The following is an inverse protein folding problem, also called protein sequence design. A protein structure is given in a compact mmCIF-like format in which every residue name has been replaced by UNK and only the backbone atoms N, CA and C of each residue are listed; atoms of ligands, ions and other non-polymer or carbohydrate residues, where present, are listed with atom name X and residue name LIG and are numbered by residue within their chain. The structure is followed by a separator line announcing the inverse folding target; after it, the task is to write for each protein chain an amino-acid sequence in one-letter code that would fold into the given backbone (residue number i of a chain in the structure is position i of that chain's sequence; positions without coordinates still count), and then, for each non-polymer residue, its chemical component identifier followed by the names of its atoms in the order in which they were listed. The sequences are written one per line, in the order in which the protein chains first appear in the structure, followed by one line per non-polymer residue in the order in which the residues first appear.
data_IF_266046151332
#
_entry.id   IF_266046151332
#
_cell.length_a   1.000
_cell.length_b   1.000
_cell.length_c   1.000
_cell.angle_alpha   90.00
_cell.angle_beta   90.00
_cell.angle_gamma   90.00
#
_symmetry.space_group_name_H-M   'P 1'
#
loop_
_entity.id
_entity.type
_entity.pdbx_description
1 polymer ?
#
# COMPACT_ATOMS: atom_id res chain seq x y z
N UNK A 1 -20.79 23.89 -18.87
CA UNK A 1 -20.17 23.88 -18.00
C UNK A 1 -19.83 22.41 -17.44
N UNK A 2 -21.14 22.22 -16.28
CA UNK A 2 -21.05 21.12 -15.35
C UNK A 2 -20.67 19.67 -16.43
N UNK A 3 -21.21 19.53 -17.69
CA UNK A 3 -20.61 18.03 -18.44
C UNK A 3 -19.36 18.27 -18.28
N UNK A 4 -18.44 18.70 -19.06
CA UNK A 4 -17.10 19.28 -19.03
C UNK A 4 -16.32 18.81 -17.88
N UNK A 5 -16.59 19.41 -16.56
CA UNK A 5 -15.91 19.51 -14.89
C UNK A 5 -16.06 18.40 -14.43
N UNK A 6 -17.31 17.44 -14.83
CA UNK A 6 -17.84 16.36 -14.14
C UNK A 6 -16.72 14.97 -14.92
N UNK A 7 -16.42 15.72 -16.43
CA UNK A 7 -16.15 14.36 -17.27
C UNK A 7 -14.45 14.30 -16.86
N UNK A 8 -13.90 15.71 -16.84
CA UNK A 8 -12.88 15.91 -16.56
C UNK A 8 -12.21 15.28 -14.78
N UNK A 9 -13.43 15.32 -13.87
CA UNK A 9 -12.83 15.19 -12.80
C UNK A 9 -13.42 13.33 -11.96
N UNK A 10 -13.92 12.88 -12.94
CA UNK A 10 -14.08 11.21 -13.96
C UNK A 10 -12.71 11.08 -13.74
N UNK A 11 -12.35 11.52 -14.81
CA UNK A 11 -11.10 11.05 -15.10
C UNK A 11 -9.65 11.12 -14.31
N UNK A 12 -9.42 12.11 -13.27
CA UNK A 12 -8.66 11.83 -12.61
C UNK A 12 -8.70 11.19 -11.61
N UNK A 13 -10.40 10.74 -10.63
CA UNK A 13 -10.70 10.04 -9.84
C UNK A 13 -10.42 9.05 -10.83
N UNK A 14 -10.76 8.28 -12.14
CA UNK A 14 -10.29 7.15 -11.91
C UNK A 14 -8.57 6.62 -11.94
N UNK A 15 -8.11 7.27 -12.24
CA UNK A 15 -6.09 7.40 -12.05
C UNK A 15 -5.91 7.10 -10.57
N UNK A 16 -6.52 7.80 -9.76
CA UNK A 16 -6.92 7.65 -8.45
C UNK A 16 -7.08 6.59 -7.91
N UNK A 17 -8.19 6.07 -8.61
CA UNK A 17 -8.67 4.82 -7.75
C UNK A 17 -7.98 3.54 -8.38
N UNK A 18 -6.84 3.82 -9.99
CA UNK A 18 -6.13 2.87 -10.36
C UNK A 18 -4.79 3.15 -9.53
N UNK A 19 -4.73 4.13 -8.50
CA UNK A 19 -3.19 4.15 -7.71
C UNK A 19 -3.86 3.48 -6.52
N UNK A 20 -4.73 3.24 -5.94
CA UNK A 20 -5.18 2.69 -5.04
C UNK A 20 -5.32 1.48 -4.93
N UNK A 21 -6.20 1.04 -6.34
CA UNK A 21 -6.18 -0.73 -6.72
C UNK A 21 -5.26 -1.51 -6.85
N UNK A 22 -3.77 -0.99 -7.37
CA UNK A 22 -2.64 -1.07 -7.30
C UNK A 22 -1.83 -1.85 -6.34
N UNK A 23 -1.96 -0.56 -5.18
CA UNK A 23 -1.50 -0.96 -3.53
C UNK A 23 -2.24 -1.85 -3.25
N UNK A 24 -3.83 -2.22 -3.47
CA UNK A 24 -4.88 -3.10 -2.92
C UNK A 24 -4.19 -4.57 -3.65
N UNK A 25 -4.01 -4.67 -4.80
CA UNK A 25 -3.74 -6.03 -5.30
C UNK A 25 -2.18 -6.41 -4.24
N UNK A 26 -1.59 -5.57 -4.18
CA UNK A 26 -0.30 -6.05 -3.62
C UNK A 26 -0.18 -5.94 -2.64
N UNK A 27 -1.08 -5.78 -1.48
CA UNK A 27 -1.44 -5.82 -0.31
C UNK A 27 -2.25 -7.72 -0.50
N UNK A 28 -3.34 -7.59 -1.28
CA UNK A 28 -3.74 -8.77 -0.69
C UNK A 28 -3.05 -9.98 -1.33
N UNK A 29 -1.88 -10.15 -2.51
CA UNK A 29 -1.13 -10.89 -3.37
C UNK A 29 0.05 -10.52 -3.15
N UNK A 30 0.87 -10.59 -1.87
CA UNK A 30 2.46 -10.74 -2.10
C UNK A 30 2.63 -11.59 -2.81
N UNK A 31 2.00 -12.81 -2.95
CA UNK A 31 2.17 -13.71 -3.64
C UNK A 31 2.42 -13.60 -5.32
N UNK A 32 2.03 -12.97 -5.87
CA UNK A 32 2.24 -12.49 -7.38
C UNK A 32 3.78 -11.94 -7.43
N UNK A 33 4.40 -11.79 -6.05
CA UNK A 33 5.94 -11.27 -6.27
C UNK A 33 6.21 -10.45 -6.80
N UNK A 34 7.92 -10.41 -6.72
CA UNK A 34 8.56 -9.67 -7.92
C UNK A 34 8.40 -9.76 -9.45
N UNK A 35 8.02 -11.17 -9.82
CA UNK A 35 8.07 -11.68 -11.31
C UNK A 35 6.94 -11.18 -11.60
N UNK A 36 5.51 -10.96 -10.86
CA UNK A 36 3.77 -10.71 -11.22
C UNK A 36 3.87 -9.51 -11.09
N UNK A 37 4.11 -8.85 -9.76
CA UNK A 37 4.29 -7.43 -9.67
C UNK A 37 5.35 -6.63 -10.07
N UNK A 38 6.98 -6.83 -10.04
CA UNK A 38 7.72 -6.22 -10.74
C UNK A 38 7.00 -5.90 -12.38
N UNK A 39 6.23 -6.33 -13.37
CA UNK A 39 6.27 -6.09 -14.48
C UNK A 39 4.76 -4.92 -14.55
N UNK A 40 3.90 -5.46 -13.73
CA UNK A 40 2.86 -4.43 -13.17
C UNK A 40 2.82 -3.04 -13.11
N UNK A 41 4.30 -3.00 -12.06
CA UNK A 41 4.83 -2.02 -11.77
C UNK A 41 5.19 -1.32 -12.73
N UNK A 42 6.34 -1.68 -13.07
CA UNK A 42 7.19 -1.17 -14.51
C UNK A 42 6.72 -0.73 -15.56
N UNK A 43 5.64 -1.65 -15.76
CA UNK A 43 4.85 -1.14 -16.71
C UNK A 43 3.30 -0.29 -16.34
N UNK A 44 2.73 -0.70 -15.30
CA UNK A 44 1.75 0.07 -15.03
C UNK A 44 1.86 1.38 -14.27
N UNK A 45 3.11 1.60 -13.70
CA UNK A 45 3.32 2.61 -13.09
C UNK A 45 3.56 3.97 -14.19
N UNK A 46 4.43 3.65 -15.39
CA UNK A 46 4.74 4.35 -16.11
C UNK A 46 3.37 4.91 -17.14
N UNK A 47 3.10 3.29 -17.27
CA UNK A 47 1.30 3.87 -18.34
C UNK A 47 0.58 4.83 -17.73
N UNK A 48 0.27 4.53 -16.09
CA UNK A 48 -0.26 5.53 -15.69
C UNK A 48 0.04 7.09 -15.35
N UNK A 49 1.23 7.35 -15.45
CA UNK A 49 1.74 8.46 -15.75
C UNK A 49 1.60 9.45 -16.93
N UNK A 50 1.99 8.38 -17.80
CA UNK A 50 1.93 8.40 -19.27
C UNK A 50 0.35 9.08 -19.37
N UNK A 51 -0.51 9.02 -18.95
CA UNK A 51 -2.18 8.63 -18.82
C UNK A 51 -2.32 9.92 -18.38
N UNK A 52 -1.88 10.04 -17.09
CA UNK A 52 -2.01 11.22 -16.59
C UNK A 52 -1.86 12.37 -17.61
N UNK A 53 -0.17 12.41 -18.21
CA UNK A 53 0.08 13.39 -18.37
C UNK A 53 -0.43 13.85 -19.82
N UNK A 54 -1.07 12.98 -20.43
CA UNK A 54 -1.21 12.85 -22.08
C UNK A 54 -2.53 13.38 -21.70
N UNK A 55 -3.70 12.79 -21.05
CA UNK A 55 -4.70 13.19 -20.23
C UNK A 55 -4.95 14.61 -20.10
N UNK A 56 -4.19 15.28 -19.05
CA UNK A 56 -3.69 16.21 -18.85
C UNK A 56 -3.70 17.37 -19.87
N UNK A 57 -2.94 17.37 -20.64
CA UNK A 57 -2.64 17.93 -21.62
C UNK A 57 -4.40 18.33 -22.85
N UNK A 58 -4.96 16.75 -23.08
CA UNK A 58 -6.15 16.88 -23.59
C UNK A 58 -6.78 17.71 -23.33
N UNK A 59 -6.78 17.18 -21.69
CA UNK A 59 -8.04 18.59 -20.93
C UNK A 59 -7.49 19.71 -21.24
N UNK A 60 -6.24 20.21 -21.09
CA UNK A 60 -6.19 21.66 -20.66
C UNK A 60 -6.56 22.23 -22.29
N UNK A 61 -6.21 21.34 -23.28
CA UNK A 61 -6.20 21.96 -24.52
C UNK A 61 -7.46 22.00 -25.11
N UNK A 62 -8.63 20.83 -24.63
CA UNK A 62 -10.22 20.83 -24.56
C UNK A 62 -10.69 22.29 -23.65
N UNK A 63 -10.36 22.93 -22.81
CA UNK A 63 -10.74 23.99 -21.62
C UNK A 63 -10.43 25.04 -22.29
N UNK A 64 -8.76 25.39 -23.03
CA UNK A 64 -8.42 26.68 -23.58
C UNK A 64 -9.92 26.63 -24.56
N UNK A 65 -9.89 25.41 -25.93
CA UNK A 65 -11.00 25.82 -26.96
C UNK A 65 -12.15 25.77 -26.54
N UNK A 66 -12.84 25.59 -25.32
CA UNK A 66 -14.52 25.99 -25.45
C UNK A 66 -14.36 27.29 -25.18
N UNK A 67 -15.82 27.59 -26.17
CA UNK A 67 -16.61 28.41 -26.17
C UNK A 67 -17.29 29.25 -25.00
N UNK A 68 -16.68 29.98 -24.14
CA UNK A 68 -16.82 30.44 -22.70
C UNK A 68 -17.98 31.68 -22.66
N UNK A 69 -18.83 31.56 -24.13
CA UNK A 69 -20.09 33.10 -24.19
C UNK A 69 -20.63 32.69 -22.74
N UNK A 70 -21.17 34.14 -22.30
CA UNK A 70 -21.23 34.72 -21.10
C UNK A 70 -20.59 34.27 -19.86
N UNK A 71 -19.69 33.71 -19.81
CA UNK A 71 -18.63 33.45 -18.63
C UNK A 71 -17.83 34.49 -18.01
N UNK A 72 -18.04 34.73 -17.13
CA UNK A 72 -17.19 35.76 -15.94
C UNK A 72 -15.28 35.33 -16.21
N UNK A 73 -14.10 36.01 -16.83
CA UNK A 73 -13.06 36.06 -17.05
C UNK A 73 -12.36 35.35 -15.87
N UNK A 74 -12.83 35.28 -14.71
CA UNK A 74 -12.33 34.46 -13.52
C UNK A 74 -12.32 33.26 -13.57
N UNK A 75 -13.95 33.02 -14.11
CA UNK A 75 -14.59 31.96 -13.66
C UNK A 75 -13.73 30.50 -15.00
N UNK A 76 -13.51 31.25 -15.98
CA UNK A 76 -12.50 30.74 -17.29
C UNK A 76 -11.05 30.11 -16.33
N UNK A 77 -10.58 31.15 -16.01
CA UNK A 77 -9.23 30.96 -15.33
C UNK A 77 -9.10 29.80 -14.82
N UNK A 78 -9.90 30.07 -13.48
CA UNK A 78 -10.05 28.52 -12.62
C UNK A 78 -10.34 27.26 -13.41
N UNK A 79 -11.24 27.47 -14.38
CA UNK A 79 -11.59 25.91 -14.94
C UNK A 79 -10.19 25.69 -15.86
N UNK A 80 -9.80 26.68 -16.60
CA UNK A 80 -8.62 26.49 -17.10
C UNK A 80 -7.30 25.60 -16.13
N UNK A 81 -6.84 26.54 -14.92
CA UNK A 81 -6.24 26.48 -13.76
C UNK A 81 -6.48 24.50 -13.11
N UNK A 82 -7.78 24.17 -13.04
CA UNK A 82 -8.44 23.51 -12.16
C UNK A 82 -7.31 22.17 -12.80
N UNK A 83 -7.37 21.82 -14.25
CA UNK A 83 -6.46 20.58 -14.89
C UNK A 83 -5.06 20.83 -14.26
N UNK A 84 -4.26 21.50 -14.36
CA UNK A 84 -2.37 21.38 -13.57
C UNK A 84 -2.43 21.16 -12.28
N UNK A 85 -3.69 21.85 -11.61
CA UNK A 85 -4.01 21.61 -9.97
C UNK A 85 -4.34 20.01 -9.89
N UNK A 86 -5.33 19.48 -10.75
CA UNK A 86 -6.32 18.00 -10.18
C UNK A 86 -4.60 17.26 -10.80
N UNK A 87 -3.83 17.61 -11.71
CA UNK A 87 -2.55 16.86 -12.43
C UNK A 87 -1.57 16.93 -11.21
N UNK A 88 -1.25 17.57 -10.35
CA UNK A 88 -0.50 18.25 -9.32
C UNK A 88 -0.86 17.00 -8.62
N UNK A 89 -2.13 17.11 -8.07
CA UNK A 89 -3.04 17.01 -6.63
C UNK A 89 -2.76 15.32 -6.54
N UNK A 90 -3.45 14.43 -8.05
CA UNK A 90 -3.07 13.28 -8.45
C UNK A 90 -2.24 12.62 -8.05
N UNK A 91 -0.76 13.35 -9.00
CA UNK A 91 0.95 12.96 -8.98
C UNK A 91 1.10 12.81 -7.41
N UNK A 92 0.51 13.90 -6.56
CA UNK A 92 1.08 14.04 -4.89
C UNK A 92 0.48 12.88 -4.37
N UNK A 93 -0.59 11.95 -4.69
CA UNK A 93 -1.61 11.54 -3.85
C UNK A 93 -1.01 10.12 -4.45
N UNK A 94 -0.51 9.70 -5.51
CA UNK A 94 0.17 8.58 -5.65
C UNK A 94 1.03 7.43 -5.04
N UNK A 95 1.89 8.16 -4.14
CA UNK A 95 2.32 7.61 -2.75
C UNK A 95 1.67 6.86 -1.32
N UNK A 96 0.63 7.91 -1.01
CA UNK A 96 -0.37 7.95 0.15
C UNK A 96 -1.10 6.58 -0.35
N UNK A 97 -1.63 6.75 -1.99
CA UNK A 97 -2.80 5.90 -2.44
C UNK A 97 -2.40 4.44 -2.55
N UNK A 98 -1.09 4.17 -3.16
CA UNK A 98 -0.39 3.00 -3.11
C UNK A 98 -0.21 2.51 -1.53
N UNK A 99 -0.01 3.14 -0.66
CA UNK A 99 0.11 3.07 0.42
C UNK A 99 -0.58 2.54 1.28
N UNK A 100 -1.95 2.94 1.35
CA UNK A 100 -3.31 3.32 1.56
C UNK A 100 -3.79 1.71 1.42
N UNK A 101 -4.33 1.32 -0.20
CA UNK A 101 -4.18 0.56 -1.08
C UNK A 101 -3.51 -0.56 -0.35
N UNK A 102 -2.09 -1.08 -0.79
CA UNK A 102 -1.60 -1.99 0.40
C UNK A 102 -1.69 -2.39 1.27
N UNK A 103 -2.11 -1.33 2.62
CA UNK A 103 -2.67 -1.39 4.08
C UNK A 103 -3.71 -2.20 4.27
N UNK A 104 -4.83 -1.68 3.12
CA UNK A 104 -6.65 -2.56 3.10
C UNK A 104 -6.17 -3.72 2.63
N UNK A 105 -5.25 -4.08 1.64
CA UNK A 105 -5.33 -5.31 1.11
C UNK A 105 -4.58 -6.78 2.19
N UNK A 106 -3.27 -5.88 2.98
CA UNK A 106 -2.81 -6.60 3.88
C UNK A 106 -4.06 -7.07 5.27
N UNK A 107 -5.34 -5.69 5.32
CA UNK A 107 -6.48 -5.94 6.12
C UNK A 107 -7.30 -7.35 5.64
N UNK A 108 -7.46 -7.22 4.06
CA UNK A 108 -8.43 -8.53 3.66
C UNK A 108 -7.45 -10.04 3.61
N UNK A 109 -5.53 -9.69 3.07
CA UNK A 109 -5.59 -11.08 3.55
C UNK A 109 -5.67 -11.53 4.71
N UNK A 110 -5.18 -10.54 5.86
CA UNK A 110 -5.75 -11.52 7.26
C UNK A 110 -6.57 -11.81 7.69
N UNK A 111 -7.72 -11.03 7.13
CA UNK A 111 -9.63 -11.43 7.47
C UNK A 111 -9.26 -12.91 6.91
N UNK A 112 -8.98 -13.05 5.86
CA UNK A 112 -9.23 -14.46 4.98
C UNK A 112 -8.52 -15.40 5.15
N UNK A 113 -7.23 -15.41 5.88
CA UNK A 113 -5.87 -16.39 6.41
C UNK A 113 -6.18 -16.51 8.17
N UNK A 114 -6.90 -15.54 8.84
CA UNK A 114 -6.94 -15.75 10.22
C UNK A 114 -6.42 -16.85 11.22
N UNK A 115 -7.52 -17.72 10.65
CA UNK A 115 -7.58 -19.29 11.26
C UNK A 115 -6.17 -19.78 10.80
N UNK A 116 -5.58 -19.79 10.03
CA UNK A 116 -4.35 -20.63 9.88
C UNK A 116 -3.67 -19.85 10.21
N UNK A 117 -3.44 -18.34 10.55
CA UNK A 117 -2.72 -17.32 11.24
C UNK A 117 -2.31 -17.75 12.91
N UNK A 118 -3.30 -18.13 13.47
CA UNK A 118 -3.85 -18.58 14.87
C UNK A 118 -2.72 -20.19 14.63
N UNK A 119 -3.37 -20.83 13.87
CA UNK A 119 -2.70 -22.53 14.01
C UNK A 119 -1.63 -22.11 14.05
N UNK A 120 -0.63 -21.93 13.20
CA UNK A 120 0.84 -20.88 12.64
C UNK A 120 1.21 -21.29 14.12
N UNK A 121 1.12 -20.08 15.01
CA UNK A 121 1.29 -18.99 15.95
C UNK A 121 0.95 -19.79 17.04
N UNK A 122 0.04 -20.96 17.41
CA UNK A 122 -0.27 -22.41 18.25
C UNK A 122 1.15 -22.95 18.14
N UNK A 123 0.93 -23.78 16.95
CA UNK A 123 2.01 -24.54 16.37
C UNK A 123 3.81 -24.18 16.97
N UNK A 124 4.09 -22.93 16.30
CA UNK A 124 5.10 -22.33 16.78
C UNK A 124 5.50 -21.67 18.46
N UNK A 125 4.65 -22.02 19.01
CA UNK A 125 4.65 -21.21 20.03
C UNK A 125 4.81 -23.04 21.02
N UNK A 126 4.05 -24.01 20.39
CA UNK A 126 4.96 -25.33 21.55
C UNK A 126 6.49 -26.12 20.52
N UNK A 127 6.68 -25.56 19.62
CA UNK A 127 7.87 -26.51 18.79
C UNK A 127 8.73 -25.59 19.03
N UNK A 128 8.96 -24.74 18.91
CA UNK A 128 10.05 -23.29 19.42
C UNK A 128 11.14 -23.48 18.26
N UNK A 129 10.31 -23.83 16.48
CA UNK A 129 11.74 -24.15 15.51
C UNK A 129 13.12 -23.50 15.65
N UNK A 130 13.70 -23.72 15.14
CA UNK A 130 14.57 -22.97 14.72
C UNK A 130 14.08 -22.19 12.93
N UNK A 131 15.34 -20.97 13.29
CA UNK A 131 14.76 -19.43 12.04
C UNK A 131 14.69 -20.33 10.58
N UNK A 132 13.24 -20.63 10.53
CA UNK A 132 13.64 -21.37 8.95
C UNK A 132 12.08 -20.77 8.29
N UNK A 133 12.25 -21.16 6.94
CA UNK A 133 11.25 -20.60 6.33
C UNK A 133 9.97 -21.78 6.39
N UNK A 134 8.72 -21.99 6.47
CA UNK A 134 7.67 -23.19 6.88
C UNK A 134 6.57 -22.16 5.67
N UNK A 135 5.89 -23.61 5.23
CA UNK A 135 5.08 -23.81 4.60
C UNK A 135 3.33 -24.46 5.35
N UNK A 136 2.59 -23.75 5.58
CA UNK A 136 1.61 -24.65 5.83
C UNK A 136 0.50 -24.28 4.97
N UNK A 137 -0.01 -25.28 4.04
CA UNK A 137 -0.96 -25.03 2.83
C UNK A 137 -0.28 -24.00 1.96
N UNK A 138 -0.83 -22.82 1.85
CA UNK A 138 -0.93 -21.47 1.29
C UNK A 138 0.21 -20.53 1.69
N UNK A 139 0.02 -20.57 3.02
CA UNK A 139 0.98 -19.87 4.06
C UNK A 139 2.41 -19.76 4.21
N UNK A 140 3.22 -19.13 3.49
CA UNK A 140 4.53 -19.51 4.20
C UNK A 140 4.54 -18.56 5.20
N UNK A 141 6.09 -18.79 6.28
CA UNK A 141 6.40 -18.14 7.51
C UNK A 141 7.06 -18.26 7.67
N UNK A 142 8.19 -17.43 8.52
CA UNK A 142 9.74 -17.59 9.31
C UNK A 142 8.94 -17.15 11.23
N UNK A 143 9.53 -18.68 11.24
CA UNK A 143 9.63 -18.30 13.12
C UNK A 143 10.68 -18.12 13.68
N UNK A 144 10.73 -16.42 14.02
CA UNK A 144 12.46 -16.43 14.29
C UNK A 144 12.15 -16.86 15.80
N UNK A 145 13.30 -17.41 16.71
CA UNK A 145 13.36 -18.31 17.81
C UNK A 145 14.04 -17.19 18.95
N UNK A 146 13.66 -15.60 18.74
CA UNK A 146 14.21 -15.37 19.45
C UNK A 146 12.72 -15.06 20.61
N UNK A 147 12.56 -14.57 22.10
CA UNK A 147 11.47 -14.21 22.64
C UNK A 147 11.69 -12.97 23.22
N UNK A 148 10.28 -12.17 22.79
CA UNK A 148 9.08 -12.82 22.48
C UNK A 148 8.83 -13.21 21.24
N UNK A 149 7.98 -14.42 21.15
CA UNK A 149 7.89 -15.13 20.02
C UNK A 149 7.59 -14.02 18.85
N UNK A 150 8.51 -14.34 17.23
CA UNK A 150 7.95 -13.50 16.19
C UNK A 150 7.65 -14.20 15.35
N UNK A 151 7.04 -14.12 14.28
CA UNK A 151 6.23 -14.67 13.15
C UNK A 151 5.97 -13.96 11.71
N UNK A 152 6.79 -14.13 11.09
CA UNK A 152 6.47 -13.39 9.70
C UNK A 152 6.24 -14.03 8.85
N UNK A 153 4.99 -13.60 8.19
CA UNK A 153 4.15 -14.45 7.02
C UNK A 153 4.36 -14.01 6.07
N UNK A 154 5.00 -14.67 4.78
CA UNK A 154 5.97 -14.14 3.40
C UNK A 154 5.98 -15.71 3.03
N UNK A 155 4.72 -15.52 1.53
CA UNK A 155 4.45 -16.73 0.81
C UNK A 155 5.78 -17.26 0.13
N UNK A 156 6.81 -16.24 0.22
CA UNK A 156 7.81 -17.13 -0.65
C UNK A 156 9.54 -16.63 0.52
N UNK A 157 10.67 -17.57 0.65
CA UNK A 157 11.83 -17.74 1.19
C UNK A 157 12.26 -16.12 1.12
N UNK A 158 12.21 -15.40 -0.20
CA UNK A 158 12.58 -14.06 0.07
C UNK A 158 11.81 -13.14 0.72
N UNK A 159 12.20 -12.76 1.81
CA UNK A 159 11.74 -12.07 2.57
C UNK A 159 11.41 -10.26 1.97
N UNK A 160 12.24 -10.16 0.64
CA UNK A 160 11.87 -8.35 0.66
C UNK A 160 10.23 -8.45 -0.53
N UNK A 161 9.49 -8.03 0.28
CA UNK A 161 8.32 -7.58 -0.41
C UNK A 161 7.79 -6.25 -0.65
N UNK A 162 7.76 -5.33 -1.54
CA UNK A 162 7.52 -4.40 -2.10
C UNK A 162 6.38 -3.68 -1.77
N UNK A 163 5.13 -4.58 -1.04
CA UNK A 163 4.44 -4.27 -0.18
C UNK A 163 3.47 -4.24 1.03
N UNK A 164 5.12 -5.12 1.74
CA UNK A 164 5.10 -5.57 3.22
C UNK A 164 4.50 -6.84 3.54
N UNK A 165 5.28 -7.75 4.43
CA UNK A 165 5.11 -8.91 5.09
C UNK A 165 3.93 -8.89 6.78
N UNK A 166 3.13 -9.48 6.74
CA UNK A 166 2.33 -9.61 8.08
C UNK A 166 2.84 -9.82 8.99
N UNK A 167 3.55 -9.57 10.46
CA UNK A 167 4.50 -10.02 11.65
C UNK A 167 3.49 -10.29 13.34
N UNK A 168 3.81 -10.89 13.43
CA UNK A 168 3.12 -11.51 14.67
C UNK A 168 4.07 -11.26 15.70
N UNK A 169 3.30 -10.37 16.88
CA UNK A 169 4.48 -10.35 18.09
C UNK A 169 4.01 -10.83 19.13
N UNK A 170 4.55 -11.37 20.06
CA UNK A 170 3.85 -12.46 21.31
C UNK A 170 4.00 -11.66 22.50
N UNK A 171 4.19 -10.42 22.48
CA UNK A 171 4.56 -9.62 23.51
C UNK A 171 3.91 -8.41 23.94
N UNK A 172 3.05 -7.63 24.86
CA UNK A 172 2.75 -6.34 25.04
C UNK A 172 3.75 -5.41 24.18
N UNK A 173 3.29 -4.33 23.46
CA UNK A 173 3.95 -3.29 23.17
C UNK A 173 5.49 -3.11 23.50
N UNK A 174 6.11 -3.69 22.72
CA UNK A 174 7.48 -3.30 23.41
C UNK A 174 7.43 -1.84 23.35
N UNK A 175 8.17 -1.01 24.54
CA UNK A 175 7.70 0.07 24.66
C UNK A 175 9.22 0.42 23.63
N UNK A 176 9.13 1.65 23.57
CA UNK A 176 10.19 2.92 22.68
C UNK A 176 11.41 2.84 23.34
N UNK A 177 11.20 2.31 24.02
CA UNK A 177 12.36 2.52 25.68
C UNK A 177 13.45 1.07 26.19
N UNK A 178 13.24 -0.13 25.16
CA UNK A 178 13.91 -0.90 25.68
C UNK A 178 15.37 -1.56 24.75
N UNK A 179 16.36 -1.28 25.26
CA UNK A 179 17.56 -1.20 24.24
C UNK A 179 17.98 -3.21 24.15
N UNK A 180 16.79 -3.74 23.64
CA UNK A 180 17.52 -4.67 23.15
C UNK A 180 18.18 -5.11 21.61
N UNK A 181 19.02 -4.74 21.07
CA UNK A 181 19.80 -4.67 19.71
C UNK A 181 19.12 -5.87 18.69
N UNK A 182 18.36 -5.15 17.89
CA UNK A 182 17.47 -5.90 17.00
C UNK A 182 15.92 -5.49 16.68
N UNK A 183 15.21 -4.93 17.75
CA UNK A 183 13.72 -4.73 17.58
C UNK A 183 13.59 -3.83 17.76
N UNK A 184 12.74 -2.50 16.99
CA UNK A 184 12.51 -1.05 17.34
C UNK A 184 11.01 -1.24 17.12
N UNK A 185 10.00 -0.78 17.90
CA UNK A 185 8.88 -1.00 17.91
C UNK A 185 8.31 0.46 19.16
N UNK A 186 8.45 1.69 17.86
CA UNK A 186 7.57 2.50 18.45
C UNK A 186 6.30 2.89 18.77
N UNK A 187 5.53 3.40 19.60
CA UNK A 187 4.30 3.13 20.03
C UNK A 187 3.77 4.61 19.62
N UNK A 188 3.02 4.57 18.26
CA UNK A 188 1.82 5.57 18.39
C UNK A 188 0.83 4.64 17.58
N UNK A 189 -0.42 4.06 17.96
CA UNK A 189 -1.18 3.30 17.18
C UNK A 189 -1.55 3.60 15.64
N UNK A 190 -1.23 5.06 15.51
CA UNK A 190 -1.42 5.38 13.95
C UNK A 190 -0.31 5.82 13.42
N UNK A 191 1.24 5.99 13.48
CA UNK A 191 2.42 5.84 13.07
C UNK A 191 3.36 4.86 12.96
N UNK A 192 3.77 4.25 11.80
CA UNK A 192 4.74 3.99 11.85
C UNK A 192 5.71 3.70 12.73
N UNK A 193 6.10 2.49 13.15
CA UNK A 193 7.03 2.07 14.33
C UNK A 193 8.04 2.11 13.40
N UNK A 194 9.83 2.50 13.85
CA UNK A 194 11.31 2.90 13.42
C UNK A 194 11.62 2.06 12.68
N UNK A 195 11.09 1.28 11.86
CA UNK A 195 11.42 -0.15 10.88
C UNK A 195 10.37 -0.25 9.63
N UNK A 196 9.49 0.63 9.62
CA UNK A 196 8.44 0.40 8.68
C UNK A 196 7.09 -0.11 9.08
N UNK A 197 7.15 -0.50 10.04
CA UNK A 197 5.51 -1.41 10.25
C UNK A 197 4.49 -0.61 10.86
N UNK A 198 3.45 -0.57 10.43
CA UNK A 198 2.06 -0.16 10.64
C UNK A 198 1.26 -1.54 11.72
N UNK A 199 0.37 -1.06 12.25
CA UNK A 199 -0.66 -1.99 13.21
C UNK A 199 -1.98 -2.14 12.56
N UNK A 200 -1.70 -3.81 11.64
CA UNK A 200 -3.30 -4.26 11.40
C UNK A 200 -4.06 -4.19 12.40
N UNK A 201 -3.83 -5.74 13.18
CA UNK A 201 -5.14 -5.84 13.70
C UNK A 201 -4.47 -6.81 15.55
N UNK A 202 -4.93 -6.79 16.49
CA UNK A 202 -4.23 -7.62 17.60
C UNK A 202 -2.97 -7.96 17.77
N UNK A 203 -2.46 -8.40 17.58
CA UNK A 203 -0.72 -8.71 17.56
C UNK A 203 -0.19 -9.05 16.13
N UNK A 204 -1.16 -8.55 14.88
CA UNK A 204 -0.21 -8.47 13.86
C UNK A 204 -0.39 -7.22 13.10
N UNK A 205 0.99 -6.65 12.51
CA UNK A 205 1.56 -5.84 12.18
C UNK A 205 2.10 -6.38 10.25
N UNK A 206 1.59 -4.82 9.37
CA UNK A 206 2.67 -5.19 8.06
C UNK A 206 3.47 -4.47 8.13
N UNK A 207 4.78 -5.35 7.99
CA UNK A 207 6.63 -4.52 7.87
C UNK A 207 6.85 -4.24 6.97
N UNK A 208 7.22 -3.27 6.37
CA UNK A 208 7.95 -2.91 5.36
C UNK A 208 9.63 -3.21 5.60
N UNK A 209 10.11 -4.21 5.00
CA UNK A 209 11.78 -3.27 4.86
C UNK A 209 11.91 -2.29 4.22
N UNK A 210 12.36 -1.50 4.91
CA UNK A 210 13.26 -0.20 4.65
C UNK A 210 14.43 -0.52 3.83
N UNK A 211 14.27 -0.40 2.55
CA UNK A 211 15.70 -0.62 1.61
C UNK A 211 16.49 0.60 1.57
#
# INVERSE_FOLDING_TARGET
MAGYLKRMLRFFAMIIAAWFVLGLIGGIWPSLGAPFAAPLILLGVPALLLTLLIGSIVWLKRGIRLPFEGMRKWNRILLIGSVPALCVITFLSMGPLISLGSFSGAHVRLAAHYQQYEAIVAKARTARPPAEFRKDDDVGYFVFSASPLHIQFAEFREIHSLFGNIEYYDGQQVSANDPRPGIRVTGNPFYETDGGCRHLSGKYFLCRLDL
#
